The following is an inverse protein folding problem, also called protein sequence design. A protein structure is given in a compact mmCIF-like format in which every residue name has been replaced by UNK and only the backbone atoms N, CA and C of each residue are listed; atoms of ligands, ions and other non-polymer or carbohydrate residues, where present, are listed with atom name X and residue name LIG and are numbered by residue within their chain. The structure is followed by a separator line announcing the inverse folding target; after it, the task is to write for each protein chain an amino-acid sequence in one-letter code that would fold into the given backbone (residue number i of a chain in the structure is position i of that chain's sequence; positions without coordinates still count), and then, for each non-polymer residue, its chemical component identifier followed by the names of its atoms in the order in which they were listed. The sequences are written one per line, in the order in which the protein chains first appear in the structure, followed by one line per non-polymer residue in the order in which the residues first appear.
data_IF_017786134586
#
_entry.id   IF_017786134586
#
_cell.length_a   1.000
_cell.length_b   1.000
_cell.length_c   1.000
_cell.angle_alpha   90.00
_cell.angle_beta   90.00
_cell.angle_gamma   90.00
#
_symmetry.space_group_name_H-M   'P 1'
#
loop_
_entity.id
_entity.type
_entity.pdbx_description
1 polymer ?
#
# COMPACT_ATOMS: atom_id res chain seq x y z
N UNK A 1 14.35 2.58 0.07
CA UNK A 1 12.89 2.88 -0.77
C UNK A 1 12.21 2.07 -0.40
N UNK A 2 10.84 2.55 -0.28
CA UNK A 2 10.01 1.11 -0.23
C UNK A 2 9.05 0.21 -1.03
N UNK A 3 8.52 -0.70 -1.48
CA UNK A 3 8.07 -1.29 -2.40
C UNK A 3 6.46 -1.58 -2.31
N UNK A 4 5.06 -1.03 -3.24
CA UNK A 4 4.09 -1.84 -2.54
C UNK A 4 3.70 -2.55 -4.10
N UNK A 5 2.65 -3.59 -4.22
CA UNK A 5 2.35 -4.61 -4.76
C UNK A 5 1.45 -5.53 -4.18
N UNK A 6 0.52 -5.91 -6.06
CA UNK A 6 -0.07 -7.06 -5.86
C UNK A 6 -0.58 -7.89 -6.50
N UNK A 7 -1.62 -8.78 -6.33
CA UNK A 7 -1.88 -9.99 -7.02
C UNK A 7 -2.76 -10.66 -6.82
N UNK A 8 -4.25 -11.07 -7.73
CA UNK A 8 -4.84 -12.38 -7.05
C UNK A 8 -4.15 -13.90 -7.34
N UNK A 9 -3.25 -13.55 -7.81
CA UNK A 9 -2.35 -15.09 -8.04
C UNK A 9 -1.21 -15.31 -7.15
N UNK A 10 -0.97 -15.80 -6.50
CA UNK A 10 0.14 -16.63 -5.29
C UNK A 10 1.43 -16.64 -6.05
N UNK A 11 1.27 -16.72 -7.41
CA UNK A 11 2.52 -17.00 -8.28
C UNK A 11 3.49 -15.81 -8.78
N UNK A 12 2.02 -14.63 -9.23
CA UNK A 12 2.44 -13.72 -9.58
C UNK A 12 2.74 -12.90 -8.43
N UNK A 13 2.06 -13.25 -7.40
CA UNK A 13 2.34 -12.42 -5.79
C UNK A 13 3.97 -12.51 -5.67
N UNK A 14 4.10 -13.93 -5.50
CA UNK A 14 5.88 -14.15 -5.25
C UNK A 14 6.69 -13.75 -5.98
N UNK A 15 6.94 -13.74 -7.23
CA UNK A 15 7.35 -13.20 -8.28
C UNK A 15 7.38 -11.32 -8.19
N UNK A 16 6.37 -10.76 -7.97
CA UNK A 16 6.87 -9.37 -7.34
C UNK A 16 7.24 -9.38 -6.42
N UNK A 17 6.99 -10.20 -5.08
CA UNK A 17 7.44 -9.85 -3.80
C UNK A 17 9.10 -10.11 -3.91
N UNK A 18 9.91 -10.18 -4.77
CA UNK A 18 10.82 -11.04 -4.79
C UNK A 18 11.50 -9.37 -5.60
N UNK A 19 11.01 -9.13 -6.48
CA UNK A 19 11.58 -8.10 -7.19
C UNK A 19 11.14 -6.79 -6.12
N UNK A 20 10.47 -6.53 -5.60
CA UNK A 20 10.23 -5.30 -5.08
C UNK A 20 11.12 -5.81 -3.64
N UNK A 21 11.65 -6.66 -3.09
CA UNK A 21 12.66 -6.84 -1.76
C UNK A 21 13.56 -6.36 -2.42
N UNK A 22 13.90 -5.97 -3.78
CA UNK A 22 15.34 -5.40 -4.16
C UNK A 22 15.39 -3.64 -4.10
N UNK A 23 14.05 -3.35 -3.54
CA UNK A 23 14.23 -1.50 -2.48
C UNK A 23 14.32 -1.97 -1.47
N UNK A 24 13.81 -2.83 -0.40
CA UNK A 24 14.30 -2.79 0.83
C UNK A 24 13.53 -4.06 1.89
N UNK A 25 13.97 -4.24 2.76
CA UNK A 25 13.84 -5.90 3.15
C UNK A 25 13.87 -5.97 4.98
N UNK A 26 14.04 -4.77 5.66
CA UNK A 26 13.93 -4.35 6.78
C UNK A 26 12.15 -4.88 7.49
N UNK A 27 11.49 -4.17 7.17
CA UNK A 27 9.95 -4.59 7.29
C UNK A 27 9.33 -5.20 6.23
N UNK A 28 8.71 -6.48 5.76
CA UNK A 28 8.16 -6.43 5.11
C UNK A 28 6.28 -7.00 5.85
N UNK A 29 5.35 -6.61 4.69
CA UNK A 29 4.10 -7.26 5.09
C UNK A 29 3.12 -7.79 3.95
N UNK A 30 2.41 -8.56 4.06
CA UNK A 30 1.23 -9.18 3.37
C UNK A 30 -0.05 -8.69 4.02
N UNK A 31 -0.93 -8.85 3.00
CA UNK A 31 -2.15 -8.51 3.36
C UNK A 31 -3.08 -9.44 2.37
N UNK A 32 -3.45 -10.09 3.59
CA UNK A 32 -4.65 -10.92 2.47
C UNK A 32 -6.10 -10.76 2.65
N UNK A 33 -6.46 -10.61 1.66
CA UNK A 33 -8.30 -10.57 1.39
C UNK A 33 -8.84 -11.65 1.23
N UNK A 34 -10.04 -11.69 2.01
CA UNK A 34 -11.06 -12.90 1.72
C UNK A 34 -12.28 -12.27 2.05
N UNK A 35 -13.55 -13.28 0.72
CA UNK A 35 -14.37 -13.10 0.91
C UNK A 35 -14.99 -12.76 2.70
N UNK A 36 -15.15 -11.18 2.97
CA UNK A 36 -15.97 -10.87 4.32
C UNK A 36 -14.89 -10.95 5.24
N UNK A 37 -13.67 -10.34 4.73
CA UNK A 37 -12.42 -10.23 5.76
C UNK A 37 -10.94 -10.00 5.44
N UNK A 38 -10.24 -9.41 6.46
CA UNK A 38 -8.25 -9.88 5.70
C UNK A 38 -7.80 -10.28 6.95
N UNK A 39 -6.29 -10.30 6.57
CA UNK A 39 -5.16 -10.57 7.59
C UNK A 39 -4.04 -10.18 7.20
N UNK A 40 -3.37 -9.39 7.77
CA UNK A 40 -2.05 -8.97 7.63
C UNK A 40 -1.20 -10.01 8.81
N UNK A 41 0.02 -10.49 7.89
CA UNK A 41 1.39 -10.34 8.71
C UNK A 41 2.36 -9.48 8.05
N UNK A 42 2.96 -9.15 9.39
CA UNK A 42 3.73 -7.76 9.68
C UNK A 42 5.19 -8.84 9.99
N UNK A 43 6.25 -8.41 9.02
CA UNK A 43 7.61 -9.01 9.65
C UNK A 43 8.85 -7.75 10.15
N UNK A 44 9.24 -7.80 11.08
CA UNK A 44 10.02 -6.60 11.82
C UNK A 44 11.59 -7.10 11.82
N UNK A 45 12.12 -7.36 10.69
CA UNK A 45 13.56 -7.61 10.92
C UNK A 45 14.76 -8.31 9.64
N UNK A 46 15.68 -7.82 9.67
CA UNK A 46 16.49 -8.48 8.86
C UNK A 46 17.15 -10.05 8.90
N UNK A 47 16.64 -10.47 9.64
CA UNK A 47 17.38 -11.62 10.33
C UNK A 47 16.14 -13.06 9.90
N UNK A 48 15.35 -13.09 9.70
CA UNK A 48 14.58 -14.05 9.13
C UNK A 48 14.69 -14.20 8.00
N UNK A 49 15.00 -14.69 7.20
CA UNK A 49 14.62 -15.25 6.12
C UNK A 49 13.30 -15.69 6.08
N UNK A 50 11.96 -15.06 5.48
CA UNK A 50 11.43 -15.25 6.01
C UNK A 50 9.81 -14.98 4.59
N UNK A 51 10.26 -16.57 4.03
CA UNK A 51 9.10 -16.61 3.06
C UNK A 51 7.68 -16.15 4.00
N UNK A 52 6.83 -15.70 3.40
CA UNK A 52 5.55 -15.86 3.48
C UNK A 52 4.33 -17.30 3.20
N UNK A 53 5.26 -18.52 3.13
CA UNK A 53 4.87 -19.53 2.95
C UNK A 53 3.80 -20.43 3.73
N UNK A 54 4.06 -20.01 4.91
CA UNK A 54 3.22 -20.55 5.78
C UNK A 54 1.81 -20.02 5.91
N UNK A 55 2.33 -18.99 5.88
CA UNK A 55 1.27 -17.90 6.17
C UNK A 55 0.40 -17.85 4.94
N UNK A 56 0.85 -18.15 3.77
CA UNK A 56 -0.08 -17.94 2.31
C UNK A 56 -0.90 -19.73 2.62
N UNK A 57 0.06 -20.72 2.88
CA UNK A 57 -0.79 -21.95 3.04
C UNK A 57 -1.81 -22.44 4.40
N UNK A 58 -1.50 -21.76 5.06
CA UNK A 58 -2.42 -21.55 6.30
C UNK A 58 -3.54 -20.78 5.55
N UNK A 59 -3.89 -20.19 4.82
CA UNK A 59 -5.19 -18.91 4.57
C UNK A 59 -5.23 -19.21 2.79
N UNK A 60 -6.06 -21.03 2.51
CA UNK A 60 -6.19 -20.87 0.73
C UNK A 60 -7.20 -20.27 0.23
N UNK A 61 -7.57 -19.51 0.91
CA UNK A 61 -9.11 -18.93 0.22
C UNK A 61 -9.10 -17.65 0.11
N UNK A 62 -8.03 -17.00 0.32
CA UNK A 62 -7.30 -15.77 -0.12
C UNK A 62 -7.79 -15.04 -1.55
N UNK A 63 -8.58 -14.08 -1.65
CA UNK A 63 -8.48 -13.78 -3.43
C UNK A 63 -7.69 -12.42 -3.86
N UNK A 64 -7.06 -11.97 -2.91
CA UNK A 64 -6.25 -10.75 -3.46
C UNK A 64 -5.21 -10.67 -2.53
N UNK A 65 -3.60 -10.94 -2.71
CA UNK A 65 -2.38 -10.64 -2.05
C UNK A 65 -2.20 -8.85 -2.06
N UNK A 66 -1.88 -8.08 -1.18
CA UNK A 66 -1.03 -7.18 -1.15
C UNK A 66 0.19 -7.30 -0.43
N UNK A 67 1.37 -6.51 -0.79
CA UNK A 67 2.54 -6.31 -0.23
C UNK A 67 3.18 -5.28 -0.07
N UNK A 68 4.12 -5.45 0.97
CA UNK A 68 4.66 -3.76 1.11
C UNK A 68 6.24 -4.28 1.77
N UNK A 69 7.17 -3.49 1.40
CA UNK A 69 8.84 -4.17 1.49
C UNK A 69 9.19 -2.77 1.47
N UNK A 70 10.20 -2.61 2.99
CA UNK A 70 10.46 -1.22 3.33
C UNK A 70 12.11 -1.29 3.71
N UNK A 71 12.92 -0.37 3.38
CA UNK A 71 14.33 0.13 3.49
C UNK A 71 14.27 1.57 4.18
N UNK A 72 15.15 1.35 5.63
CA UNK A 72 14.73 2.68 6.24
C UNK A 72 15.69 4.06 5.32
N UNK A 73 15.23 4.96 5.48
CA UNK A 73 15.02 5.88 4.68
C UNK A 73 16.16 7.06 5.20
N UNK A 74 16.58 7.43 6.29
CA UNK A 74 17.41 7.92 6.87
C UNK A 74 17.38 7.76 8.64
N UNK A 75 18.68 7.66 8.99
CA UNK A 75 19.20 7.56 10.38
C UNK A 75 18.48 6.08 11.48
N UNK A 76 18.53 5.75 12.59
CA UNK A 76 17.82 5.43 13.52
C UNK A 76 16.53 5.35 13.34
N UNK A 77 15.88 4.48 12.34
CA UNK A 77 14.22 4.44 12.95
C UNK A 77 14.00 2.88 13.73
N UNK A 78 13.61 3.09 14.59
CA UNK A 78 12.64 2.04 15.63
C UNK A 78 12.38 1.63 14.89
N UNK A 79 11.99 0.25 14.05
CA UNK A 79 11.18 -0.68 13.27
C UNK A 79 10.21 -1.09 14.54
N UNK A 80 8.62 -1.03 14.56
CA UNK A 80 8.21 -1.71 15.02
C UNK A 80 6.65 -2.03 14.04
N UNK A 81 6.12 -3.00 14.58
CA UNK A 81 4.82 -3.24 14.14
C UNK A 81 3.83 -1.87 13.94
N UNK A 82 3.89 -1.32 14.84
CA UNK A 82 2.98 0.01 15.14
C UNK A 82 3.60 1.06 13.91
N UNK A 83 4.78 1.20 13.82
CA UNK A 83 5.26 2.12 12.79
C UNK A 83 5.06 1.78 11.79
N UNK A 84 4.75 0.62 11.09
CA UNK A 84 5.22 -0.19 9.93
C UNK A 84 3.61 -0.51 8.90
N UNK A 85 3.97 -0.35 7.70
CA UNK A 85 2.54 -0.37 6.70
C UNK A 85 2.30 -2.06 6.56
N UNK A 86 1.05 -2.50 6.61
CA UNK A 86 0.23 -1.28 6.45
C UNK A 86 -0.20 -0.48 7.32
N UNK A 87 -0.73 0.83 7.75
CA UNK A 87 -1.01 1.52 8.45
C UNK A 87 -2.53 0.67 8.49
N UNK A 88 -3.52 0.59 9.98
CA UNK A 88 -4.58 0.60 9.92
C UNK A 88 -5.45 1.67 10.88
N UNK A 89 -7.06 2.04 10.39
CA UNK A 89 -8.11 2.59 11.01
C UNK A 89 -9.79 2.40 10.39
N UNK A 90 -10.30 1.99 11.43
CA UNK A 90 -11.63 1.72 11.25
C UNK A 90 -11.69 0.74 10.22
N UNK A 91 -11.22 -0.08 9.78
CA UNK A 91 -10.94 -0.85 9.13
C UNK A 91 -10.61 -0.67 7.69
N UNK A 92 -10.04 0.78 7.99
CA UNK A 92 -9.33 1.07 6.53
C UNK A 92 -7.64 0.39 7.05
N UNK A 93 -7.46 0.34 5.48
CA UNK A 93 -5.73 -0.20 5.38
C UNK A 93 -5.43 0.60 4.37
N UNK A 94 -3.95 1.31 4.61
CA UNK A 94 -2.65 1.94 3.63
C UNK A 94 -1.87 1.29 3.78
N UNK A 95 -0.88 1.15 2.88
CA UNK A 95 0.68 1.29 2.37
C UNK A 95 1.36 2.50 1.52
N UNK A 96 2.14 2.79 1.69
CA UNK A 96 2.35 3.65 0.93
C UNK A 96 3.76 3.62 0.70
N UNK A 97 4.56 4.37 -0.34
CA UNK A 97 5.55 4.21 -0.54
C UNK A 97 5.98 5.34 -1.39
N UNK A 98 6.53 5.75 -1.02
CA UNK A 98 7.47 7.42 -1.05
C UNK A 98 7.01 8.76 0.12
N UNK A 99 7.45 9.81 0.43
CA UNK A 99 7.45 10.71 1.48
C UNK A 99 6.41 12.04 0.84
N UNK A 100 5.89 12.02 1.89
CA UNK A 100 4.78 13.14 2.03
C UNK A 100 5.31 14.02 2.78
N UNK A 101 5.69 15.36 2.03
CA UNK A 101 6.00 16.66 2.52
C UNK A 101 5.10 17.92 3.21
N UNK A 102 4.14 17.48 3.46
CA UNK A 102 3.56 18.56 4.00
C UNK A 102 2.72 17.69 5.54
N UNK A 103 3.23 17.03 5.69
CA UNK A 103 2.39 15.80 6.76
C UNK A 103 2.20 16.80 8.09
N UNK A 104 3.02 17.39 8.52
CA UNK A 104 3.34 18.13 9.76
C UNK A 104 2.39 19.63 9.54
N UNK A 105 2.03 20.11 8.30
CA UNK A 105 1.14 20.86 8.35
C UNK A 105 -0.36 20.35 8.32
N UNK A 106 -0.85 19.27 7.43
CA UNK A 106 -2.05 18.48 7.77
C UNK A 106 -2.63 18.09 9.18
N UNK A 107 -1.56 17.64 9.76
CA UNK A 107 -1.60 17.20 11.38
C UNK A 107 -2.42 18.74 11.93
N UNK A 108 -1.85 19.84 11.68
CA UNK A 108 -2.40 20.84 12.29
C UNK A 108 -3.53 21.63 11.94
N UNK A 109 -3.47 21.46 10.52
CA UNK A 109 -4.51 22.06 10.15
C UNK A 109 -5.81 21.43 10.35
N UNK A 110 -6.01 20.49 10.11
CA UNK A 110 -6.79 18.85 10.13
C UNK A 110 -7.60 18.69 11.22
N UNK A 111 -6.56 19.41 12.96
CA UNK A 111 -6.02 18.56 13.91
C UNK A 111 -6.43 16.95 13.99
N UNK A 112 -5.49 16.49 13.46
CA UNK A 112 -5.32 14.99 13.47
C UNK A 112 -4.83 14.15 14.80
N UNK A 113 -5.42 13.59 14.83
CA UNK A 113 -5.00 12.48 15.61
C UNK A 113 -4.24 11.13 15.13
N UNK A 114 -2.60 10.70 15.45
CA UNK A 114 -1.74 10.33 14.65
C UNK A 114 -0.84 9.32 16.17
N UNK A 115 -0.38 8.28 15.41
CA UNK A 115 -0.40 7.26 16.28
C UNK A 115 1.31 7.55 16.63
N UNK A 116 2.73 7.61 15.31
CA UNK A 116 3.55 8.01 14.68
C UNK A 116 3.80 8.89 14.29
N UNK A 117 5.11 9.06 14.09
CA UNK A 117 5.80 10.06 13.62
C UNK A 117 6.36 9.88 11.86
N UNK A 118 5.87 8.65 11.74
CA UNK A 118 5.96 8.16 10.17
C UNK A 118 5.37 9.27 9.58
N UNK A 119 4.86 9.40 8.00
CA UNK A 119 4.50 10.48 7.30
C UNK A 119 3.13 9.80 7.25
N UNK A 120 3.40 8.86 6.80
CA UNK A 120 2.18 8.01 6.21
C UNK A 120 1.19 7.89 7.38
N UNK A 121 1.19 8.19 8.49
CA UNK A 121 0.31 7.64 9.98
C UNK A 121 -0.76 8.83 9.59
N UNK A 122 -0.53 9.56 8.58
CA UNK A 122 -1.56 10.79 8.63
C UNK A 122 -2.62 10.42 7.55
N UNK A 123 -2.52 9.99 5.97
CA UNK A 123 -3.24 9.61 5.27
C UNK A 123 -4.83 8.85 5.71
N UNK A 124 -4.52 7.91 6.74
CA UNK A 124 -6.06 7.55 7.29
C UNK A 124 -6.89 8.25 7.74
N UNK A 125 -6.28 9.27 9.08
CA UNK A 125 -7.19 10.16 9.16
C UNK A 125 -7.57 11.21 8.94
N UNK A 126 -6.96 11.60 7.85
CA UNK A 126 -6.96 12.64 6.98
C UNK A 126 -8.17 12.38 6.13
N UNK A 127 -8.41 10.84 5.49
CA UNK A 127 -9.50 10.10 4.79
C UNK A 127 -10.94 10.81 6.09
N UNK A 128 -10.91 10.08 6.80
CA UNK A 128 -11.55 10.11 7.73
C UNK A 128 -12.05 10.97 8.10
N UNK A 129 -10.93 12.38 7.97
CA UNK A 129 -11.91 13.87 8.14
C UNK A 129 -12.81 14.29 7.20
N UNK A 130 -12.08 14.12 5.74
CA UNK A 130 -12.30 15.15 4.76
C UNK A 130 -12.58 13.85 3.86
N UNK A 131 -12.61 12.69 3.53
CA UNK A 131 -13.19 11.89 2.49
C UNK A 131 -11.60 11.42 1.64
N UNK A 132 -11.90 10.47 0.85
CA UNK A 132 -11.01 9.64 0.18
C UNK A 132 -10.50 11.25 -0.78
N UNK A 133 -11.24 11.63 -1.96
CA UNK A 133 -10.92 12.30 -3.02
C UNK A 133 -10.32 13.63 -2.68
N UNK A 134 -10.68 14.29 -1.26
CA UNK A 134 -9.90 15.47 -0.97
C UNK A 134 -8.93 15.06 -0.26
N UNK A 135 -8.78 13.96 0.56
CA UNK A 135 -7.78 13.58 1.57
C UNK A 135 -6.46 13.87 0.41
N UNK A 136 -7.28 13.18 -0.86
CA UNK A 136 -5.51 12.49 -1.78
C UNK A 136 -5.47 13.64 -2.76
N UNK A 137 -6.26 14.88 -3.25
CA UNK A 137 -5.72 15.82 -3.30
C UNK A 137 -5.06 17.12 -2.45
N UNK A 138 -4.87 17.10 -1.26
CA UNK A 138 -4.47 17.66 -0.24
C UNK A 138 -2.52 17.25 -0.21
N UNK A 139 -3.01 15.96 -0.39
CA UNK A 139 -1.63 15.17 -0.40
C UNK A 139 0.08 16.14 -1.29
N UNK A 140 0.90 16.27 -0.52
CA UNK A 140 2.05 16.58 -1.37
C UNK A 140 3.12 15.63 -0.79
N UNK A 141 4.14 16.13 -2.80
CA UNK A 141 5.35 14.71 -1.93
C UNK A 141 5.40 13.74 -3.37
N UNK A 142 5.66 12.66 -2.94
CA UNK A 142 6.02 11.45 -3.61
C UNK A 142 5.07 10.80 -3.00
N UNK A 143 4.03 9.49 -4.19
CA UNK A 143 3.56 8.57 -3.16
C UNK A 143 3.16 7.72 -4.17
N UNK A 144 3.36 6.63 -3.80
CA UNK A 144 2.79 5.11 -4.38
C UNK A 144 1.82 4.36 -3.45
N UNK A 145 0.20 4.23 -3.27
CA UNK A 145 -0.28 3.66 -2.39
C UNK A 145 -0.88 2.81 -2.94
N UNK A 146 -1.03 1.72 -2.39
CA UNK A 146 -2.93 0.83 -2.12
C UNK A 146 -3.37 1.31 -0.59
N UNK A 147 -4.71 1.31 -0.73
CA UNK A 147 -5.92 1.72 0.04
C UNK A 147 -6.80 0.19 -0.07
N UNK A 148 -7.33 0.03 0.95
CA UNK A 148 -8.36 -0.96 1.51
C UNK A 148 -9.11 -0.86 2.29
N UNK A 149 -10.32 -0.36 1.94
CA UNK A 149 -11.26 0.04 2.97
C UNK A 149 -12.57 -1.54 3.00
N UNK A 150 -12.04 -2.49 4.31
CA UNK A 150 -12.73 -3.56 4.28
C UNK A 150 -14.25 -3.26 4.54
N UNK A 151 -14.95 -2.33 5.03
CA UNK A 151 -16.14 -1.88 5.16
C UNK A 151 -17.22 -2.14 3.82
N UNK A 152 -16.52 -1.70 3.01
CA UNK A 152 -17.22 -1.40 1.45
C UNK A 152 -16.74 -2.74 0.75
N UNK A 153 -15.41 -3.56 0.85
CA UNK A 153 -14.72 -4.12 -0.09
C UNK A 153 -13.89 -3.69 -1.13
N UNK A 154 -13.93 -2.31 -0.95
CA UNK A 154 -12.75 -1.88 -2.40
C UNK A 154 -11.50 -1.84 -1.84
N UNK A 155 -10.73 -1.66 -2.93
CA UNK A 155 -8.95 -1.94 -3.04
C UNK A 155 -9.16 -1.19 -3.52
N UNK A 156 -8.17 0.16 -3.54
CA UNK A 156 -7.86 1.55 -4.39
C UNK A 156 -6.07 1.26 -4.78
N UNK A 157 -5.50 1.84 -5.65
CA UNK A 157 -4.38 2.46 -6.29
C UNK A 157 -4.47 3.48 -6.72
N UNK A 158 -3.13 4.02 -6.07
CA UNK A 158 -2.85 5.79 -6.69
C UNK A 158 -1.36 5.60 -6.57
N UNK A 159 -0.98 7.12 -7.25
CA UNK A 159 0.15 7.49 -7.01
C UNK A 159 0.19 9.28 -7.78
N UNK A 160 1.23 9.93 -7.16
CA UNK A 160 2.24 11.11 -7.71
C UNK A 160 3.13 10.58 -7.34
N UNK A 161 4.11 11.53 -7.89
CA UNK A 161 6.07 11.29 -8.25
C UNK A 161 6.60 10.02 -7.92
N UNK A 162 5.59 8.85 -7.67
CA UNK A 162 6.03 7.39 -7.25
C UNK A 162 5.85 6.65 -8.31
N UNK A 163 6.98 5.56 -8.73
CA UNK A 163 6.75 4.17 -9.89
C UNK A 163 5.65 3.55 -9.37
N UNK A 164 4.04 3.73 -9.88
CA UNK A 164 3.55 2.37 -10.09
C UNK A 164 2.79 2.18 -11.25
N UNK A 165 3.28 0.56 -11.23
CA UNK A 165 2.65 0.32 -12.69
C UNK A 165 1.42 -0.90 -12.45
N UNK A 166 0.47 -1.11 -13.55
CA UNK A 166 -0.55 -2.03 -13.37
C UNK A 166 -0.36 -3.35 -14.59
N UNK A 167 -1.36 -4.46 -14.35
CA UNK A 167 -1.21 -5.58 -15.63
C UNK A 167 -2.45 -6.00 -15.25
N UNK A 168 -3.63 -5.68 -15.59
CA UNK A 168 -4.87 -6.16 -15.37
C UNK A 168 -5.14 -6.39 -13.90
N UNK A 169 -5.32 -7.00 -13.21
CA UNK A 169 -5.52 -7.18 -11.64
C UNK A 169 -4.45 -7.19 -10.86
N UNK A 170 -2.94 -6.79 -11.46
CA UNK A 170 -1.83 -6.76 -10.43
C UNK A 170 -1.31 -5.19 -10.71
N UNK A 171 -0.18 -5.27 -9.66
CA UNK A 171 0.23 -3.89 -9.49
C UNK A 171 1.64 -3.65 -9.24
N UNK A 172 2.60 -3.11 -8.82
CA UNK A 172 3.66 -2.75 -8.88
C UNK A 172 4.37 -1.40 -8.68
N UNK A 173 5.31 -1.01 -7.38
CA UNK A 173 5.93 -0.27 -7.33
C UNK A 173 7.29 -0.02 -8.49
N UNK A 174 7.69 -1.55 -9.06
CA UNK A 174 8.48 -1.55 -10.35
C UNK A 174 7.91 -2.38 -11.35
N UNK A 175 8.28 -1.89 -12.41
CA UNK A 175 7.75 -2.55 -13.81
C UNK A 175 8.77 -3.62 -13.99
N UNK A 176 8.06 -4.40 -13.59
CA UNK A 176 8.36 -6.23 -13.95
C UNK A 176 8.76 -7.09 -15.63
N UNK A 177 8.00 -6.58 -16.21
CA UNK A 177 8.03 -6.89 -17.48
C UNK A 177 7.02 -5.49 -18.59
N UNK A 178 7.54 -5.92 -19.91
CA UNK A 178 6.67 -4.67 -20.68
C UNK A 178 5.33 -4.79 -20.69
N UNK A 179 4.76 -5.82 -20.31
CA UNK A 179 2.81 -5.44 -19.97
C UNK A 179 2.56 -4.73 -18.66
N UNK A 180 3.50 -4.77 -17.51
CA UNK A 180 3.14 -3.61 -16.73
C UNK A 180 2.99 -2.09 -16.78
N UNK A 181 2.58 -1.77 -17.10
CA UNK A 181 2.18 -0.04 -17.73
C UNK A 181 1.87 0.94 -16.76
N UNK A 182 2.86 1.78 -16.47
CA UNK A 182 2.44 3.10 -15.82
C UNK A 182 1.18 3.49 -15.78
N UNK A 183 0.86 3.94 -14.26
CA UNK A 183 -0.20 4.05 -13.97
C UNK A 183 -0.34 5.66 -14.05
N UNK A 184 -1.27 6.63 -14.66
CA UNK A 184 -1.37 7.68 -15.11
C UNK A 184 -1.39 8.67 -13.52
N UNK A 185 -0.55 9.19 -13.85
CA UNK A 185 -0.18 10.37 -12.66
C UNK A 185 -1.45 11.09 -11.95
N UNK A 186 -1.37 11.78 -10.68
CA UNK A 186 -2.89 11.65 -10.59
C UNK A 186 -4.09 10.90 -10.56
N UNK A 187 -3.81 9.54 -10.95
CA UNK A 187 -5.15 8.87 -11.15
C UNK A 187 -5.07 7.55 -9.73
N UNK A 188 -6.26 7.41 -9.81
CA UNK A 188 -6.86 6.42 -8.98
C UNK A 188 -7.91 5.35 -9.53
N UNK A 189 -7.02 4.10 -9.52
CA UNK A 189 -7.90 2.70 -9.80
C UNK A 189 -8.18 2.39 -9.00
N UNK A 190 -10.16 1.95 -9.27
CA UNK A 190 -10.13 1.38 -8.23
C UNK A 190 -10.19 -0.57 -8.63
N UNK A 191 -9.94 -1.21 -7.74
CA UNK A 191 -10.01 -2.80 -7.68
C UNK A 191 -11.39 -3.34 -8.12
N UNK A 192 -11.92 -4.38 -9.52
CA UNK A 192 -13.28 -4.77 -9.43
C UNK A 192 -13.06 -6.23 -9.27
N UNK A 193 -13.53 -6.82 -8.25
CA UNK A 193 -13.53 -8.44 -7.72
C UNK A 193 -14.32 -9.26 -8.97
N UNK A 194 -15.17 -8.85 -9.91
CA UNK A 194 -15.76 -9.38 -10.31
C UNK A 194 -15.41 -9.85 -11.63
N UNK A 195 -14.29 -9.14 -12.15
CA UNK A 195 -13.51 -8.96 -13.81
C UNK A 195 -12.19 -9.24 -13.45
N UNK A 196 -11.73 -8.77 -12.06
CA UNK A 196 -10.27 -8.92 -11.81
C UNK A 196 -9.44 -8.08 -12.10
N UNK A 197 -9.76 -6.80 -12.38
CA UNK A 197 -9.19 -6.12 -13.53
C UNK A 197 -9.17 -4.26 -12.54
N UNK A 198 -8.42 -3.94 -12.22
CA UNK A 198 -8.63 -2.02 -12.72
C UNK A 198 -9.48 -1.19 -13.48
N UNK A 199 -10.05 -0.64 -12.84
CA UNK A 199 -10.77 0.25 -13.56
C UNK A 199 -9.80 1.68 -13.33
N UNK A 200 -10.05 2.90 -14.05
CA UNK A 200 -9.96 3.87 -13.73
C UNK A 200 -11.02 4.35 -13.73
N UNK A 201 -11.20 5.35 -12.30
CA UNK A 201 -12.07 6.10 -11.65
C UNK A 201 -11.70 7.56 -11.62
N UNK A 202 -10.77 8.53 -11.62
CA UNK A 202 -10.84 9.95 -11.52
C UNK A 202 -9.43 10.38 -11.81
N UNK A 203 -9.22 11.30 -12.40
CA UNK A 203 -7.86 12.34 -12.18
C UNK A 203 -8.44 13.11 -10.83
N UNK A 204 -7.56 12.97 -9.91
CA UNK A 204 -7.45 13.93 -9.25
C UNK A 204 -6.46 15.02 -9.28
N UNK A 205 -7.07 16.13 -10.30
CA UNK A 205 -6.37 17.39 -9.93
C UNK A 205 -5.68 17.55 -8.60
N UNK A 206 -4.25 17.52 -9.31
CA UNK A 206 -3.68 18.70 -7.84
C UNK A 206 -3.08 20.27 -7.83
#
# INVERSE_FOLDING_TARGET
MCGIFGSTNIKTFRELYTKNSERGNFVRSITMLFPGGMKNDIRVSTKYEQDFDKTIEENPFCIYYLGHVQSPTSGVRDFHIETSHPFNLKNKYIAHNGVLSNHEELIQEYNLDIKSKVDSDVILPLIEKIGFNDAISTLQGTFGCWYYDANHAELRIFRSGSTLFSNGGDFSSIQVSDEYKDITEGSVLIYNFTNNTFNKEICVSQ
#
